data_IF_308839408816
#
_entry.id   IF_308839408816
#
_cell.length_a   1.000
_cell.length_b   1.000
_cell.length_c   1.000
_cell.angle_alpha   90.00
_cell.angle_beta   90.00
_cell.angle_gamma   90.00
#
_symmetry.space_group_name_H-M   'P 1'
#
loop_
_entity.id
_entity.type
_entity.pdbx_description
1 polymer ?
#
# COMPACT_ATOMS: atom_id res chain seq x y z
N UNK A 1 90.18 -49.25 22.29
CA UNK A 1 88.84 -49.88 23.52
C UNK A 1 87.42 -49.36 23.44
N UNK A 2 87.03 -50.69 23.20
CA UNK A 2 85.12 -50.87 23.05
C UNK A 2 84.57 -49.91 23.50
N UNK A 3 84.87 -49.25 24.39
CA UNK A 3 83.92 -47.60 25.43
C UNK A 3 84.46 -47.00 24.56
N UNK A 4 85.30 -46.31 23.65
CA UNK A 4 85.82 -45.02 22.84
C UNK A 4 84.56 -45.00 21.75
N UNK A 5 84.40 -46.50 21.38
CA UNK A 5 83.47 -46.22 19.90
C UNK A 5 82.00 -46.10 20.57
N UNK A 6 81.66 -46.95 21.51
CA UNK A 6 80.32 -46.90 22.28
C UNK A 6 80.28 -45.22 22.57
N UNK A 7 80.99 -44.43 23.04
CA UNK A 7 81.09 -42.94 23.38
C UNK A 7 80.85 -42.21 22.12
N UNK A 8 81.79 -42.33 20.75
CA UNK A 8 81.36 -41.84 19.72
C UNK A 8 79.85 -42.02 19.04
N UNK A 9 79.65 -42.86 18.99
CA UNK A 9 78.48 -43.67 18.90
C UNK A 9 76.91 -43.19 19.86
N UNK A 10 77.21 -42.63 20.74
CA UNK A 10 76.50 -42.06 21.57
C UNK A 10 76.19 -40.72 21.12
N UNK A 11 77.77 -40.25 20.92
CA UNK A 11 77.74 -38.45 20.31
C UNK A 11 77.42 -38.07 19.30
N UNK A 12 77.24 -39.32 18.32
CA UNK A 12 76.79 -38.94 16.90
C UNK A 12 74.97 -38.88 17.14
N UNK A 13 74.34 -40.13 17.65
CA UNK A 13 72.78 -40.12 17.99
C UNK A 13 73.03 -39.27 18.69
N UNK A 14 73.42 -38.52 19.91
CA UNK A 14 72.70 -37.22 20.46
C UNK A 14 72.81 -35.81 19.43
N UNK A 15 74.03 -35.80 18.34
CA UNK A 15 73.95 -35.11 18.06
C UNK A 15 72.76 -34.99 16.43
N UNK A 16 72.33 -36.63 16.28
CA UNK A 16 71.29 -36.42 15.43
C UNK A 16 69.88 -35.87 15.87
N UNK A 17 69.45 -36.59 16.85
CA UNK A 17 68.32 -36.78 18.25
C UNK A 17 67.85 -34.94 18.21
N UNK A 18 69.22 -34.23 18.26
CA UNK A 18 69.29 -32.62 18.58
C UNK A 18 68.98 -31.62 17.10
N UNK A 19 69.14 -32.51 16.20
CA UNK A 19 69.13 -31.59 14.83
C UNK A 19 67.53 -32.18 14.33
N UNK A 20 67.06 -33.39 14.77
CA UNK A 20 65.70 -33.72 14.67
C UNK A 20 64.75 -32.87 15.38
N UNK A 21 65.07 -32.32 16.61
CA UNK A 21 63.99 -32.17 17.24
C UNK A 21 64.44 -30.21 16.81
N UNK A 22 64.93 -29.96 16.34
CA UNK A 22 65.59 -28.60 15.68
C UNK A 22 64.32 -28.51 14.53
N UNK A 23 64.17 -29.20 13.76
CA UNK A 23 63.25 -29.51 12.44
C UNK A 23 61.74 -29.25 13.23
N UNK A 24 61.54 -30.51 14.17
CA UNK A 24 60.70 -30.93 14.67
C UNK A 24 59.78 -29.21 14.63
N UNK A 25 60.74 -28.44 15.55
CA UNK A 25 60.35 -27.44 16.28
C UNK A 25 59.79 -26.02 14.99
N UNK A 26 60.97 -26.26 14.27
CA UNK A 26 60.58 -25.72 12.77
C UNK A 26 59.11 -25.68 12.15
N UNK A 27 59.17 -26.89 11.96
CA UNK A 27 57.50 -27.36 11.76
C UNK A 27 56.62 -27.30 12.60
N UNK A 28 56.48 -27.16 13.66
CA UNK A 28 55.62 -27.07 14.57
C UNK A 28 55.10 -25.23 14.99
N UNK A 29 56.16 -24.30 14.32
CA UNK A 29 56.25 -23.08 14.91
C UNK A 29 55.30 -22.39 13.23
N UNK A 30 55.65 -23.36 12.31
CA UNK A 30 55.26 -23.25 10.91
C UNK A 30 53.68 -23.00 10.69
N UNK A 31 53.33 -24.84 11.51
CA UNK A 31 52.38 -24.91 11.51
C UNK A 31 51.16 -24.54 12.24
N UNK A 32 51.91 -23.69 14.02
CA UNK A 32 51.58 -22.70 14.82
C UNK A 32 51.21 -21.64 13.67
N UNK A 33 51.41 -20.70 13.10
CA UNK A 33 51.51 -19.64 12.70
C UNK A 33 50.14 -19.75 11.30
N UNK A 34 50.22 -21.40 10.42
CA UNK A 34 49.07 -21.48 9.83
C UNK A 34 48.09 -21.41 10.50
N UNK A 35 47.33 -22.28 11.59
CA UNK A 35 46.43 -22.28 12.47
C UNK A 35 46.09 -20.63 12.93
N UNK A 36 46.67 -19.93 13.22
CA UNK A 36 46.55 -18.16 13.81
C UNK A 36 46.04 -17.95 12.56
N UNK A 37 46.41 -17.89 11.23
CA UNK A 37 46.10 -17.19 10.10
C UNK A 37 44.77 -17.56 9.47
N UNK A 38 44.47 -19.05 10.04
CA UNK A 38 42.88 -19.17 9.24
C UNK A 38 42.49 -19.02 10.50
N UNK A 39 42.36 -19.26 11.58
CA UNK A 39 41.73 -18.87 12.74
C UNK A 39 41.00 -16.91 12.30
N UNK A 40 42.13 -15.87 12.30
CA UNK A 40 41.76 -14.86 11.83
C UNK A 40 41.03 -14.92 10.69
N UNK A 41 41.21 -15.70 9.77
CA UNK A 41 40.92 -15.47 8.71
C UNK A 41 39.13 -15.54 8.65
N UNK A 42 39.16 -17.12 9.27
CA UNK A 42 37.41 -17.38 9.35
C UNK A 42 36.83 -16.14 10.61
N UNK A 43 37.33 -16.19 11.51
CA UNK A 43 36.67 -14.85 11.92
C UNK A 43 36.42 -13.83 11.42
N UNK A 44 37.29 -13.11 10.78
CA UNK A 44 37.24 -11.88 9.81
C UNK A 44 35.82 -12.24 8.48
N UNK A 45 35.72 -13.32 8.05
CA UNK A 45 34.71 -13.75 6.99
C UNK A 45 33.29 -14.03 7.29
N UNK A 46 33.24 -14.19 8.98
CA UNK A 46 32.08 -14.47 9.52
C UNK A 46 31.57 -13.58 9.81
N UNK A 47 32.04 -12.39 10.35
CA UNK A 47 31.60 -10.83 10.51
C UNK A 47 31.51 -9.67 9.58
N UNK A 48 31.87 -9.60 8.71
CA UNK A 48 31.97 -8.69 7.95
C UNK A 48 31.05 -8.32 6.62
N UNK A 49 30.61 -9.21 5.99
CA UNK A 49 29.27 -8.56 4.49
C UNK A 49 28.14 -9.36 4.98
N UNK A 50 28.01 -10.77 5.74
CA UNK A 50 27.05 -11.31 6.20
C UNK A 50 26.12 -11.06 7.10
N UNK A 51 26.93 -10.33 8.00
CA UNK A 51 26.10 -9.92 9.15
C UNK A 51 25.18 -8.50 9.13
N UNK A 52 26.63 -7.96 8.36
CA UNK A 52 25.74 -6.22 7.83
C UNK A 52 24.11 -6.45 6.60
N UNK A 53 24.23 -7.47 5.79
CA UNK A 53 22.91 -7.71 5.21
C UNK A 53 21.98 -8.45 5.74
N UNK A 54 22.57 -9.38 7.03
CA UNK A 54 21.33 -9.84 7.57
C UNK A 54 20.82 -8.64 8.65
N UNK A 55 21.85 -7.53 9.26
CA UNK A 55 20.93 -6.62 9.68
C UNK A 55 20.15 -5.28 8.71
N UNK A 56 20.66 -5.19 7.52
CA UNK A 56 19.98 -4.48 6.89
C UNK A 56 18.58 -5.23 6.54
N UNK A 57 18.49 -6.40 6.11
CA UNK A 57 17.69 -7.10 6.02
C UNK A 57 16.30 -7.18 7.26
N UNK A 58 17.26 -7.47 8.16
CA UNK A 58 15.93 -7.02 9.44
C UNK A 58 15.40 -6.11 9.87
N UNK A 59 16.12 -4.86 9.21
CA UNK A 59 15.65 -3.62 9.34
C UNK A 59 14.60 -3.35 8.33
N UNK A 60 15.03 -3.72 7.17
CA UNK A 60 13.73 -3.87 5.82
C UNK A 60 12.76 -4.50 6.26
N UNK A 61 12.88 -5.46 6.95
CA UNK A 61 11.50 -6.14 7.57
C UNK A 61 10.55 -5.36 8.81
N UNK A 62 11.51 -5.25 9.76
CA UNK A 62 10.62 -4.10 10.76
C UNK A 62 10.19 -2.80 10.47
N UNK A 63 10.37 -2.06 9.22
CA UNK A 63 10.20 -0.62 8.68
C UNK A 63 8.91 -1.42 7.53
N UNK A 64 9.14 -2.79 7.26
CA UNK A 64 8.10 -3.17 6.03
C UNK A 64 6.60 -3.88 6.98
N UNK A 65 7.00 -4.16 8.07
CA UNK A 65 6.01 -4.29 8.93
C UNK A 65 5.18 -3.30 9.88
N UNK A 66 5.64 -2.48 9.82
CA UNK A 66 5.41 -1.22 10.67
C UNK A 66 4.10 -0.39 9.28
N UNK A 67 4.90 -0.16 8.15
CA UNK A 67 4.11 0.12 7.24
C UNK A 67 2.79 -0.61 6.91
N UNK A 68 3.21 -1.69 7.33
CA UNK A 68 1.98 -2.80 6.98
C UNK A 68 0.71 -2.54 7.69
N UNK A 69 1.15 -2.53 9.33
CA UNK A 69 0.07 -2.04 10.12
C UNK A 69 -0.74 -0.32 10.04
N UNK A 70 0.51 0.27 9.74
CA UNK A 70 -0.11 1.85 9.20
C UNK A 70 -0.74 1.89 8.14
N UNK A 71 -1.16 0.95 6.78
CA UNK A 71 -1.65 0.67 6.01
C UNK A 71 -3.47 0.38 6.46
N UNK A 72 -2.68 -0.82 7.37
CA UNK A 72 -4.04 -1.69 7.67
C UNK A 72 -5.39 -0.31 8.45
N UNK A 73 -4.85 0.11 9.36
CA UNK A 73 -4.93 1.22 10.38
C UNK A 73 -5.85 2.44 9.43
N UNK A 74 -4.94 2.62 8.03
CA UNK A 74 -6.02 3.61 7.29
C UNK A 74 -6.58 2.70 6.55
N UNK A 75 -7.09 1.45 6.17
CA UNK A 75 -7.79 0.88 5.70
C UNK A 75 -9.47 0.54 6.23
N UNK A 76 -8.83 0.24 7.97
CA UNK A 76 -10.19 -0.03 8.62
C UNK A 76 -10.53 1.63 8.72
N UNK A 77 -9.92 2.83 9.19
CA UNK A 77 -10.62 4.23 9.04
C UNK A 77 -11.39 4.35 7.44
N UNK A 78 -10.94 3.95 6.79
CA UNK A 78 -11.74 4.15 5.16
C UNK A 78 -13.21 3.76 5.22
N UNK A 79 -12.68 2.30 5.43
CA UNK A 79 -13.91 1.26 6.00
C UNK A 79 -15.26 1.52 6.89
N UNK A 80 -14.80 2.49 8.01
CA UNK A 80 -15.93 3.13 8.71
C UNK A 80 -16.24 4.75 7.98
N UNK A 81 -15.60 4.99 7.70
CA UNK A 81 -16.34 6.63 6.95
C UNK A 81 -17.29 6.08 5.53
N UNK A 82 -16.69 4.82 5.26
CA UNK A 82 -17.49 4.81 3.79
C UNK A 82 -18.63 3.66 4.52
N UNK A 83 -18.99 3.52 5.59
CA UNK A 83 -19.93 2.97 6.04
C UNK A 83 -21.24 3.74 6.72
N UNK A 84 -20.54 4.74 7.06
CA UNK A 84 -20.91 6.02 7.29
C UNK A 84 -21.90 6.49 6.67
N UNK A 85 -20.90 7.14 5.19
CA UNK A 85 -21.38 7.74 3.89
C UNK A 85 -22.83 6.82 3.54
N UNK A 86 -22.29 5.19 3.14
CA UNK A 86 -23.72 4.42 3.03
C UNK A 86 -24.91 5.17 3.62
N UNK A 87 -24.82 5.16 4.94
CA UNK A 87 -25.85 4.59 5.77
C UNK A 87 -26.59 6.34 5.57
N UNK A 88 -25.87 7.57 5.37
CA UNK A 88 -26.31 8.87 4.98
C UNK A 88 -27.08 8.97 4.08
N UNK A 89 -26.45 8.26 2.66
CA UNK A 89 -27.15 8.36 1.90
C UNK A 89 -28.20 7.81 1.62
N UNK A 90 -27.98 6.03 2.76
CA UNK A 90 -29.60 5.42 2.10
C UNK A 90 -30.52 6.40 3.26
N UNK A 91 -30.12 7.31 4.23
CA UNK A 91 -31.21 8.40 4.82
C UNK A 91 -31.80 9.22 3.96
N UNK A 92 -30.81 10.01 3.42
CA UNK A 92 -31.22 10.80 1.98
C UNK A 92 -32.59 10.34 1.10
N UNK A 93 -32.04 9.17 0.82
CA UNK A 93 -32.84 8.33 0.12
C UNK A 93 -34.03 8.27 0.39
N UNK A 94 -34.07 7.66 1.67
CA UNK A 94 -35.41 7.63 2.29
C UNK A 94 -36.34 9.06 2.61
N UNK A 95 -35.34 10.10 2.67
CA UNK A 95 -35.82 11.25 2.87
C UNK A 95 -36.65 11.79 1.57
N UNK A 96 -36.02 11.70 0.52
CA UNK A 96 -36.42 12.03 -0.43
C UNK A 96 -38.05 10.93 -1.01
N UNK A 97 -37.87 9.77 -0.40
CA UNK A 97 -38.84 8.92 -0.84
C UNK A 97 -40.38 9.48 -0.31
N UNK A 98 -39.66 10.05 1.10
CA UNK A 98 -40.89 10.66 2.08
C UNK A 98 -41.22 11.99 1.24
N UNK A 99 -40.81 12.54 0.99
CA UNK A 99 -41.00 13.89 0.57
C UNK A 99 -41.87 13.84 -0.96
N UNK A 100 -41.51 12.90 -1.92
CA UNK A 100 -42.08 12.44 -2.87
C UNK A 100 -43.71 12.26 -2.63
N UNK A 101 -44.02 11.44 -1.32
CA UNK A 101 -45.31 10.48 -1.28
C UNK A 101 -45.86 11.73 -0.67
N UNK A 102 -44.95 13.17 0.30
CA UNK A 102 -45.63 13.96 0.80
C UNK A 102 -46.37 14.73 -0.40
N UNK A 103 -45.61 15.14 -1.31
CA UNK A 103 -45.61 16.10 -2.05
C UNK A 103 -47.22 15.91 -3.08
N UNK A 104 -47.10 14.84 -3.52
CA UNK A 104 -48.20 13.87 -4.54
C UNK A 104 -49.20 13.88 -3.40
N UNK A 105 -49.56 14.07 -2.14
CA UNK A 105 -50.81 14.38 -1.07
C UNK A 105 -51.00 15.23 -1.28
N UNK A 106 -49.84 16.64 -1.32
CA UNK A 106 -50.30 17.47 -1.26
C UNK A 106 -51.17 18.12 -2.49
N UNK A 107 -50.68 17.66 -3.50
CA UNK A 107 -50.84 17.93 -4.51
C UNK A 107 -52.68 17.35 -4.76
N UNK A 108 -52.90 15.94 -4.67
CA UNK A 108 -53.79 15.28 -3.97
C UNK A 108 -54.90 15.94 -3.13
N UNK A 109 -54.74 16.72 -2.52
CA UNK A 109 -55.45 17.18 -1.22
C UNK A 109 -55.94 19.16 -2.23
N UNK A 110 -54.85 19.58 -2.65
CA UNK A 110 -55.14 20.82 -3.63
C UNK A 110 -55.99 20.88 -4.65
N UNK A 111 -56.00 19.53 -5.49
CA UNK A 111 -56.99 19.61 -6.85
C UNK A 111 -58.33 18.99 -5.82
N UNK A 112 -58.74 18.44 -4.74
CA UNK A 112 -60.43 18.29 -4.24
C UNK A 112 -60.64 19.50 -3.74
N UNK A 113 -59.33 20.69 -3.13
CA UNK A 113 -60.01 22.12 -2.49
C UNK A 113 -60.46 23.17 -3.33
N UNK A 114 -60.20 23.05 -5.00
CA UNK A 114 -60.81 23.61 -6.21
C UNK A 114 -62.20 23.50 -6.14
N UNK A 115 -62.42 24.57 -6.43
CA UNK A 115 -63.93 24.12 -6.18
C UNK A 115 -64.40 23.69 -8.54
N UNK A 116 -65.10 22.98 -8.81
CA UNK A 116 -65.22 22.46 -9.92
C UNK A 116 -65.70 22.97 -11.39
N UNK A 117 -66.33 24.83 -10.41
CA UNK A 117 -66.23 26.20 -11.50
C UNK A 117 -64.93 26.79 -11.83
N UNK A 118 -63.96 26.79 -11.15
CA UNK A 118 -62.58 27.25 -11.67
C UNK A 118 -62.11 26.13 -11.85
N UNK A 119 -62.26 24.56 -12.21
CA UNK A 119 -61.50 24.10 -13.13
C UNK A 119 -62.07 24.38 -14.62
N UNK A 120 -63.40 24.75 -15.06
CA UNK A 120 -64.11 24.47 -15.30
C UNK A 120 -63.55 26.03 -16.87
N UNK A 121 -63.16 27.00 -15.67
CA UNK A 121 -62.86 28.26 -16.36
C UNK A 121 -61.14 28.27 -17.03
N UNK A 122 -60.69 27.63 -16.28
CA UNK A 122 -59.00 26.86 -17.15
C UNK A 122 -59.05 25.85 -18.06
N UNK A 123 -59.96 24.85 -17.84
CA UNK A 123 -60.30 24.62 -19.45
C UNK A 123 -60.84 25.09 -20.55
N UNK A 124 -61.60 26.05 -20.17
CA UNK A 124 -62.04 26.90 -21.53
C UNK A 124 -61.26 27.79 -21.67
N UNK A 125 -60.13 28.39 -20.63
CA UNK A 125 -59.00 29.85 -21.20
C UNK A 125 -57.86 28.53 -21.78
N UNK A 126 -58.00 27.16 -22.04
CA UNK A 126 -56.52 26.58 -22.80
C UNK A 126 -57.18 27.21 -24.50
N UNK A 127 -58.75 26.70 -24.38
CA UNK A 127 -59.24 27.31 -25.78
C UNK A 127 -59.39 28.45 -26.62
N UNK A 128 -58.92 29.66 -25.63
CA UNK A 128 -59.06 30.79 -26.63
C UNK A 128 -57.82 31.69 -27.18
N UNK A 129 -56.79 31.04 -26.67
CA UNK A 129 -55.44 32.28 -26.33
C UNK A 129 -54.50 31.81 -27.26
N UNK A 130 -54.32 31.94 -28.86
CA UNK A 130 -53.56 31.65 -30.07
C UNK A 130 -51.97 32.51 -29.28
N UNK A 131 -51.26 32.28 -28.52
CA UNK A 131 -50.01 32.20 -28.15
C UNK A 131 -49.30 30.93 -28.75
N UNK A 132 -49.52 30.40 -30.16
CA UNK A 132 -48.67 29.29 -30.34
C UNK A 132 -47.56 29.90 -31.01
N UNK A 133 -46.24 29.46 -30.03
CA UNK A 133 -45.09 28.87 -30.56
C UNK A 133 -44.91 27.46 -29.67
N UNK A 134 -46.03 26.48 -30.48
CA UNK A 134 -45.36 25.42 -30.09
C UNK A 134 -43.83 24.61 -30.38
N UNK A 135 -42.84 24.67 -29.28
CA UNK A 135 -41.72 24.32 -29.63
C UNK A 135 -42.13 22.32 -29.76
N UNK A 136 -42.20 22.48 -30.97
CA UNK A 136 -42.17 20.87 -31.96
C UNK A 136 -40.75 20.46 -31.72
N UNK A 137 -40.27 19.76 -30.56
CA UNK A 137 -39.44 19.10 -30.34
C UNK A 137 -39.49 18.84 -28.94
N UNK A 138 -38.73 17.27 -28.86
CA UNK A 138 -38.91 16.37 -27.34
C UNK A 138 -37.77 17.61 -26.88
N UNK A 139 -37.68 17.50 -25.59
CA UNK A 139 -36.66 18.50 -24.37
C UNK A 139 -35.81 17.56 -24.64
N UNK A 140 -34.57 18.49 -25.13
CA UNK A 140 -33.25 18.02 -26.13
C UNK A 140 -32.30 18.51 -24.21
N UNK A 141 -32.23 16.75 -23.82
CA UNK A 141 -31.20 16.80 -23.06
C UNK A 141 -29.63 17.97 -22.71
N UNK A 142 -30.08 18.76 -21.99
CA UNK A 142 -28.81 19.83 -22.29
C UNK A 142 -27.59 19.57 -21.56
N UNK A 143 -27.69 18.09 -21.05
CA UNK A 143 -26.43 17.76 -19.86
C UNK A 143 -25.14 17.30 -20.88
N UNK A 144 -25.22 17.67 -22.34
CA UNK A 144 -23.86 17.18 -23.30
C UNK A 144 -23.73 18.30 -24.18
N UNK A 145 -24.40 19.65 -24.08
CA UNK A 145 -24.05 20.42 -24.64
C UNK A 145 -22.28 21.16 -24.79
N UNK A 146 -21.56 20.71 -26.62
CA UNK A 146 -20.42 20.45 -26.48
C UNK A 146 -19.89 22.52 -27.02
N UNK A 147 -19.22 22.75 -25.93
CA UNK A 147 -18.70 24.38 -26.49
C UNK A 147 -18.41 24.67 -27.89
N UNK A 148 -19.43 25.94 -28.26
CA UNK A 148 -19.07 26.72 -29.43
C UNK A 148 -18.78 28.32 -29.39
N UNK A 149 -18.41 28.36 -30.29
CA UNK A 149 -17.63 29.90 -30.16
C UNK A 149 -18.49 30.81 -29.98
N UNK A 150 -20.31 30.58 -29.88
CA UNK A 150 -21.11 31.29 -29.39
C UNK A 150 -21.41 30.50 -27.65
N UNK A 151 -21.12 30.12 -27.27
CA UNK A 151 -21.57 29.86 -26.03
C UNK A 151 -19.80 29.06 -25.37
N UNK A 152 -18.83 29.67 -24.74
CA UNK A 152 -18.40 28.87 -24.62
C UNK A 152 -17.98 27.62 -23.43
N UNK A 153 -19.16 27.62 -22.92
CA UNK A 153 -19.04 26.74 -21.25
C UNK A 153 -20.45 25.71 -21.26
N UNK A 154 -20.93 25.90 -22.55
CA UNK A 154 -22.29 24.54 -22.73
C UNK A 154 -23.21 25.16 -22.37
N UNK A 155 -23.11 25.85 -21.12
CA UNK A 155 -24.28 26.06 -20.22
C UNK A 155 -25.37 27.16 -20.97
N UNK A 156 -26.43 27.19 -21.18
CA UNK A 156 -27.40 28.43 -21.72
C UNK A 156 -27.99 28.52 -20.17
N UNK A 157 -28.74 29.51 -19.45
CA UNK A 157 -29.38 29.57 -18.29
C UNK A 157 -31.30 30.23 -18.84
#
# INVERSE_FOLDING_TARGET
>A
SLLRTKLAKNETELLQYKNKLQLLNEDLLIDQRKLQKSFDSEKNVSQSPFSLEFDKLQKDIEESKRHSDIHNEVAESLKKELYFMENAIQDKKNQIENLIVEMKEANLRSLLMNPADDIKYLLENLNKTSIHRKIVGSPRQLENAVPTSKNPHGVWV
#
